data_IF_396652352965
#
_entry.id   IF_396652352965
#
_cell.length_a   1.000
_cell.length_b   1.000
_cell.length_c   1.000
_cell.angle_alpha   90.00
_cell.angle_beta   90.00
_cell.angle_gamma   90.00
#
_symmetry.space_group_name_H-M   'P 1'
#
loop_
_entity.id
_entity.type
_entity.pdbx_description
1 polymer ?
#
# COMPACT_ATOMS: atom_id res chain seq x y z
N UNK A 1 25.85 -27.47 0.68
CA UNK A 1 27.24 -27.22 0.49
C UNK A 1 27.60 -27.28 -1.31
N UNK A 2 26.45 -26.09 -1.84
CA UNK A 2 26.98 -26.28 -3.97
C UNK A 2 27.13 -24.68 -3.98
N UNK A 3 28.24 -24.38 -4.21
CA UNK A 3 28.86 -22.78 -4.18
C UNK A 3 28.31 -22.00 -5.41
N UNK A 4 28.20 -20.42 -5.25
CA UNK A 4 27.72 -19.63 -5.97
C UNK A 4 28.66 -19.72 -8.06
N UNK A 5 28.01 -19.76 -9.06
CA UNK A 5 28.53 -18.73 -9.79
C UNK A 5 28.47 -17.69 -9.99
N UNK A 6 29.74 -16.79 -10.23
CA UNK A 6 30.05 -15.74 -10.22
C UNK A 6 29.66 -14.99 -11.49
N UNK A 7 28.82 -14.17 -11.52
CA UNK A 7 28.26 -13.60 -12.93
C UNK A 7 29.78 -12.60 -13.80
N UNK A 8 30.07 -13.04 -14.72
CA UNK A 8 31.02 -12.57 -15.19
C UNK A 8 30.67 -11.22 -16.08
N UNK A 9 31.50 -10.08 -15.46
CA UNK A 9 31.12 -8.69 -16.33
C UNK A 9 32.06 -8.84 -17.41
N UNK A 10 31.26 -8.53 -18.99
CA UNK A 10 32.02 -8.70 -20.04
C UNK A 10 33.39 -8.06 -20.18
N UNK A 11 34.54 -7.78 -20.70
CA UNK A 11 35.27 -6.94 -20.63
C UNK A 11 35.15 -6.03 -22.03
N UNK A 12 35.81 -5.16 -21.68
CA UNK A 12 35.82 -3.44 -22.50
C UNK A 12 36.75 -4.05 -23.47
N UNK A 13 36.20 -3.92 -25.03
CA UNK A 13 37.69 -4.28 -26.00
C UNK A 13 38.37 -3.42 -25.93
N UNK A 14 39.67 -3.57 -26.74
CA UNK A 14 40.87 -2.89 -26.59
C UNK A 14 40.72 -1.77 -27.16
N UNK A 15 41.63 -0.43 -27.13
CA UNK A 15 41.78 0.22 -27.01
C UNK A 15 41.42 1.27 -28.18
N UNK A 16 41.87 0.81 -29.55
CA UNK A 16 42.47 1.05 -30.85
C UNK A 16 41.02 0.31 -32.12
N UNK A 17 40.10 -0.58 -31.57
CA UNK A 17 38.66 -1.15 -32.35
C UNK A 17 37.86 -0.02 -32.19
N UNK A 18 37.31 0.59 -33.16
CA UNK A 18 36.21 1.22 -33.47
C UNK A 18 34.44 0.58 -33.45
N UNK A 19 34.32 1.04 -32.03
CA UNK A 19 33.18 0.52 -30.77
C UNK A 19 32.30 0.22 -31.72
N UNK A 20 31.53 -0.81 -31.78
CA UNK A 20 30.93 -1.57 -33.13
C UNK A 20 29.34 -0.73 -33.00
N UNK A 21 28.71 -0.61 -34.12
CA UNK A 21 27.65 0.27 -34.04
C UNK A 21 26.32 -0.31 -32.88
N UNK A 22 26.40 -1.18 -32.73
CA UNK A 22 25.85 -1.84 -31.74
C UNK A 22 26.02 -2.01 -30.44
N UNK A 23 27.00 -1.75 -29.62
CA UNK A 23 27.20 -1.31 -28.72
C UNK A 23 26.87 -0.21 -28.35
N UNK A 24 27.29 1.21 -29.17
CA UNK A 24 26.76 2.66 -28.87
C UNK A 24 25.18 2.41 -29.01
N UNK A 25 24.58 2.17 -29.95
CA UNK A 25 23.18 1.34 -29.81
C UNK A 25 22.66 0.94 -27.94
N UNK A 26 23.10 -0.08 -28.08
CA UNK A 26 23.26 -0.48 -26.48
C UNK A 26 23.23 0.32 -25.00
N UNK A 27 24.19 0.76 -25.39
CA UNK A 27 24.72 1.76 -24.31
C UNK A 27 23.57 2.96 -24.44
N UNK A 28 23.47 3.41 -25.25
CA UNK A 28 22.34 4.43 -25.52
C UNK A 28 20.77 3.99 -24.77
N UNK A 29 20.13 3.41 -25.74
CA UNK A 29 19.08 2.90 -24.51
C UNK A 29 19.37 2.30 -23.32
N UNK A 30 20.37 1.66 -22.57
CA UNK A 30 20.86 1.32 -21.23
C UNK A 30 20.80 2.80 -20.69
N UNK A 31 21.45 3.92 -21.09
CA UNK A 31 21.41 5.37 -20.51
C UNK A 31 20.32 5.89 -20.67
N UNK A 32 19.41 5.96 -21.61
CA UNK A 32 17.87 6.31 -21.77
C UNK A 32 17.12 5.47 -20.67
N UNK A 33 17.54 4.28 -20.63
CA UNK A 33 16.30 3.63 -19.22
C UNK A 33 16.93 4.16 -18.09
N UNK A 34 18.04 3.92 -17.92
CA UNK A 34 18.95 4.53 -16.79
C UNK A 34 18.45 5.82 -16.47
N UNK A 35 18.31 6.66 -17.25
CA UNK A 35 17.85 8.23 -16.84
C UNK A 35 15.89 8.13 -16.43
N UNK A 36 15.65 7.90 -17.27
CA UNK A 36 13.97 7.72 -17.38
C UNK A 36 13.34 6.31 -15.89
N UNK A 37 14.50 5.37 -15.27
CA UNK A 37 14.72 5.00 -14.08
C UNK A 37 14.72 5.84 -12.94
N UNK A 38 16.26 6.77 -13.38
CA UNK A 38 16.27 8.26 -12.25
C UNK A 38 15.01 8.89 -12.02
N UNK A 39 14.07 9.33 -12.78
CA UNK A 39 13.60 10.25 -12.95
C UNK A 39 12.32 10.22 -12.29
N UNK A 40 11.64 8.76 -12.72
CA UNK A 40 10.89 7.45 -12.04
C UNK A 40 10.79 7.69 -10.33
N UNK A 41 12.10 7.19 -10.02
CA UNK A 41 11.99 7.50 -8.51
C UNK A 41 12.12 8.34 -7.81
N UNK A 42 12.53 9.57 -8.35
CA UNK A 42 12.87 10.76 -7.73
C UNK A 42 11.10 11.33 -8.06
N UNK A 43 10.57 11.00 -8.87
CA UNK A 43 9.00 11.46 -8.96
C UNK A 43 8.07 11.23 -7.64
N UNK A 44 8.38 9.02 -7.52
CA UNK A 44 8.05 7.94 -6.54
C UNK A 44 8.13 8.74 -5.57
N UNK A 45 9.32 9.20 -4.93
CA UNK A 45 9.99 9.81 -3.64
C UNK A 45 9.45 11.21 -3.62
N UNK A 46 8.84 12.06 -4.31
CA UNK A 46 8.04 12.90 -4.51
C UNK A 46 6.68 12.96 -4.08
N UNK A 47 5.94 11.98 -4.62
CA UNK A 47 4.60 11.65 -4.78
C UNK A 47 4.00 10.62 -2.87
N UNK A 48 4.98 10.00 -3.20
CA UNK A 48 4.94 8.47 -2.10
C UNK A 48 5.07 9.28 -0.67
N UNK A 49 4.63 8.73 0.49
CA UNK A 49 4.80 8.76 1.61
C UNK A 49 6.33 8.43 1.79
N UNK A 50 7.57 9.62 2.46
CA UNK A 50 8.69 8.92 2.80
C UNK A 50 8.58 8.11 4.03
N UNK A 51 9.33 6.91 4.02
CA UNK A 51 9.96 6.29 4.54
C UNK A 51 10.37 6.50 6.26
N UNK A 52 10.47 8.00 6.49
CA UNK A 52 10.50 8.54 8.10
C UNK A 52 9.23 9.12 8.31
N UNK A 53 7.90 8.92 7.85
CA UNK A 53 6.40 9.39 8.69
C UNK A 53 5.88 8.59 9.04
N UNK A 54 6.77 7.22 9.68
CA UNK A 54 6.20 6.17 10.20
C UNK A 54 6.90 5.23 11.18
N UNK A 55 7.76 5.34 11.28
CA UNK A 55 9.03 4.39 11.77
C UNK A 55 9.04 5.00 13.14
N UNK A 56 9.01 6.14 13.30
CA UNK A 56 9.35 6.49 14.83
C UNK A 56 8.17 6.44 16.32
N UNK A 57 7.08 5.79 15.78
CA UNK A 57 5.94 5.71 16.37
C UNK A 57 5.62 4.67 17.75
N UNK A 58 5.59 5.03 19.33
CA UNK A 58 5.91 4.79 20.27
C UNK A 58 5.27 3.19 20.81
N UNK A 59 3.51 3.36 19.66
CA UNK A 59 2.82 2.68 19.60
C UNK A 59 2.27 1.33 18.84
N UNK A 60 3.14 1.51 17.46
CA UNK A 60 3.20 0.73 17.02
C UNK A 60 4.03 0.61 15.49
N UNK A 61 4.44 -0.05 14.90
CA UNK A 61 5.02 -0.75 13.80
C UNK A 61 4.27 -0.36 12.72
N UNK A 62 4.82 0.71 11.40
CA UNK A 62 4.03 0.51 9.97
C UNK A 62 5.02 -0.04 9.00
N UNK A 63 4.72 -1.05 8.50
CA UNK A 63 5.33 -1.21 7.03
C UNK A 63 4.23 -1.14 5.64
N UNK A 64 5.14 -1.15 4.56
CA UNK A 64 4.44 -1.08 3.41
C UNK A 64 5.15 -1.69 2.32
N UNK A 65 4.30 -2.25 1.64
CA UNK A 65 4.55 -3.04 -0.42
C UNK A 65 3.53 -2.22 -1.28
N UNK A 66 4.73 -1.71 -2.10
CA UNK A 66 3.79 -1.45 -3.50
C UNK A 66 4.13 -1.70 -4.53
N UNK A 67 3.85 -2.73 -5.25
CA UNK A 67 4.18 -3.48 -6.41
C UNK A 67 3.64 -2.97 -7.60
N UNK A 68 4.05 -2.72 -8.56
CA UNK A 68 3.60 -1.83 -9.79
C UNK A 68 3.21 -2.97 -11.02
N UNK A 69 2.28 -2.69 -11.60
CA UNK A 69 1.93 -3.83 -12.55
C UNK A 69 2.71 -3.30 -13.85
N UNK A 70 3.69 -2.64 -14.23
CA UNK A 70 4.55 -2.50 -15.15
C UNK A 70 4.81 -1.20 -15.96
N UNK A 71 4.91 -0.08 -15.18
CA UNK A 71 5.18 0.86 -15.67
C UNK A 71 6.12 1.42 -15.67
N UNK A 72 7.14 2.55 -16.68
CA UNK A 72 8.24 2.93 -16.19
C UNK A 72 8.29 3.86 -15.40
N UNK A 73 6.86 4.44 -14.90
CA UNK A 73 7.39 5.42 -13.63
C UNK A 73 7.11 4.54 -12.47
N UNK A 74 6.81 3.33 -12.73
CA UNK A 74 6.10 2.61 -11.21
C UNK A 74 4.95 3.34 -10.43
N UNK A 75 4.35 4.31 -10.80
CA UNK A 75 3.22 5.40 -10.30
C UNK A 75 2.02 4.85 -10.76
N UNK A 76 1.04 4.84 -10.07
CA UNK A 76 -0.62 4.09 -10.55
C UNK A 76 -1.27 4.84 -9.93
N UNK A 77 -2.71 4.00 -9.86
CA UNK A 77 -3.72 4.57 -9.26
C UNK A 77 -3.60 4.78 -7.90
N UNK A 78 -2.64 3.71 -7.05
CA UNK A 78 -2.47 3.14 -5.65
C UNK A 78 -1.80 4.11 -4.74
N UNK A 79 -2.58 4.57 -3.54
CA UNK A 79 -1.57 5.15 -2.72
C UNK A 79 -1.99 4.62 -0.95
N UNK A 80 -1.53 5.32 0.04
CA UNK A 80 -1.66 5.16 1.03
C UNK A 80 -1.39 6.28 1.88
N UNK A 81 -1.74 6.44 3.48
CA UNK A 81 -1.39 7.25 4.26
C UNK A 81 -1.02 6.91 5.37
N UNK A 82 -0.19 7.34 6.03
CA UNK A 82 0.31 6.53 7.40
C UNK A 82 0.93 8.14 8.27
N UNK A 83 0.42 8.69 9.12
CA UNK A 83 0.72 9.65 9.64
C UNK A 83 0.25 9.80 10.72
N UNK A 84 1.03 10.73 11.75
CA UNK A 84 0.60 11.06 13.10
C UNK A 84 0.05 12.48 12.94
N UNK A 85 -1.43 12.55 13.44
CA UNK A 85 -2.12 13.61 13.35
C UNK A 85 -1.56 14.64 14.96
N UNK A 86 -1.72 16.12 14.47
CA UNK A 86 -1.51 16.52 15.65
C UNK A 86 -2.31 16.59 17.25
N UNK A 87 -3.04 16.09 16.91
CA UNK A 87 -4.21 15.11 18.11
C UNK A 87 -3.20 13.79 18.40
N UNK A 88 -2.23 13.82 18.24
CA UNK A 88 -1.65 12.48 18.53
C UNK A 88 -2.20 10.91 17.82
N UNK A 89 -3.15 11.30 17.55
CA UNK A 89 -3.87 10.10 16.62
C UNK A 89 -3.10 9.59 15.01
N UNK A 90 -2.99 8.04 15.17
CA UNK A 90 -2.22 7.85 14.10
C UNK A 90 -3.90 7.96 12.66
N UNK A 91 -3.44 8.93 11.92
CA UNK A 91 -4.50 8.57 10.90
C UNK A 91 -3.69 7.77 9.43
N UNK A 92 -4.93 6.75 8.97
CA UNK A 92 -4.47 5.54 7.87
C UNK A 92 -5.31 6.17 6.80
N UNK A 93 -4.84 5.65 5.68
CA UNK A 93 -5.82 5.47 4.60
C UNK A 93 -4.79 4.49 3.72
N UNK A 94 -5.45 4.00 2.49
CA UNK A 94 -5.40 3.45 1.54
C UNK A 94 -6.32 3.46 0.41
N UNK A 95 -6.19 4.00 -0.97
CA UNK A 95 -7.13 4.04 -2.17
C UNK A 95 -6.70 3.64 -3.52
N UNK A 96 -7.10 3.80 -4.17
CA UNK A 96 -6.99 3.80 -5.74
C UNK A 96 -8.27 4.07 -6.68
N UNK A 97 -7.28 5.15 -7.38
CA UNK A 97 -8.30 5.69 -8.33
C UNK A 97 -8.22 4.88 -9.79
N UNK A 98 -9.67 5.12 -10.11
CA UNK A 98 -9.45 4.03 -11.48
C UNK A 98 -9.05 4.57 -12.61
N UNK A 99 -8.42 3.86 -13.52
CA UNK A 99 -8.20 4.15 -14.89
C UNK A 99 -6.61 4.38 -14.91
N UNK A 100 -5.08 4.55 -15.81
CA UNK A 100 -4.07 4.32 -15.84
C UNK A 100 -3.48 5.17 -15.96
N UNK A 101 -2.05 5.17 -15.77
CA UNK A 101 -0.89 6.46 -16.74
C UNK A 101 -1.28 7.83 -16.44
N UNK A 102 -0.80 8.86 -16.55
CA UNK A 102 -0.65 10.18 -15.95
C UNK A 102 -1.85 10.85 -15.59
N UNK A 103 -2.98 10.59 -16.42
CA UNK A 103 -4.36 11.28 -15.49
C UNK A 103 -4.72 10.32 -14.20
N UNK A 104 -4.82 9.33 -14.19
CA UNK A 104 -4.42 8.32 -12.77
C UNK A 104 -3.82 8.85 -11.98
N UNK A 105 -2.78 9.03 -12.12
CA UNK A 105 -1.52 9.73 -11.35
C UNK A 105 -1.78 11.26 -10.70
N UNK A 106 -2.49 11.83 -11.65
CA UNK A 106 -2.52 13.51 -11.34
C UNK A 106 -3.83 13.57 -10.02
N UNK A 107 -4.70 12.37 -10.86
CA UNK A 107 -6.05 12.34 -9.45
C UNK A 107 -5.63 11.54 -8.21
N UNK A 108 -5.03 10.71 -8.49
CA UNK A 108 -4.58 10.32 -7.02
C UNK A 108 -3.83 10.82 -6.41
N UNK A 109 -2.55 11.71 -6.92
CA UNK A 109 -1.59 12.99 -6.35
C UNK A 109 -3.06 13.63 -5.69
N UNK A 110 -3.71 14.24 -6.35
CA UNK A 110 -4.65 15.56 -5.84
C UNK A 110 -5.77 14.86 -4.79
N UNK A 111 -6.11 13.49 -4.74
CA UNK A 111 -7.20 12.82 -3.76
C UNK A 111 -6.32 12.86 -2.34
N UNK A 112 -5.26 11.94 -2.55
CA UNK A 112 -4.19 11.97 -1.40
C UNK A 112 -3.81 13.04 -0.99
N UNK A 113 -3.30 13.66 -1.19
CA UNK A 113 -3.52 15.45 -0.37
C UNK A 113 -4.70 15.89 -0.09
N UNK A 114 -5.63 15.87 -0.73
CA UNK A 114 -6.58 16.31 -0.49
C UNK A 114 -7.35 15.48 1.10
N UNK A 115 -7.51 14.05 1.09
CA UNK A 115 -7.63 13.46 2.33
C UNK A 115 -6.61 13.90 3.39
N UNK A 116 -5.66 13.44 3.24
CA UNK A 116 -4.47 14.36 4.06
C UNK A 116 -4.69 15.49 4.87
N UNK A 117 -5.08 16.39 4.13
CA UNK A 117 -5.50 17.68 4.41
C UNK A 117 -6.71 18.39 5.47
N UNK A 118 -8.18 17.44 4.71
CA UNK A 118 -9.12 17.00 5.43
C UNK A 118 -8.62 16.32 7.09
N UNK A 119 -7.48 15.38 6.97
CA UNK A 119 -7.86 14.92 8.08
C UNK A 119 -7.24 15.64 9.11
N UNK A 120 -6.85 16.45 8.82
CA UNK A 120 -5.67 17.34 10.36
C UNK A 120 -6.80 18.43 10.52
N UNK A 121 -8.61 18.46 10.03
CA UNK A 121 -9.04 19.12 10.51
C UNK A 121 -10.16 18.30 11.64
N UNK A 122 -9.57 17.11 12.21
CA UNK A 122 -10.08 16.25 13.14
C UNK A 122 -11.45 15.33 12.70
N UNK A 123 -12.24 15.90 11.32
CA UNK A 123 -13.75 15.42 10.94
C UNK A 123 -13.07 13.42 11.42
N UNK A 124 -14.31 12.95 11.13
CA UNK A 124 -14.64 11.95 11.30
C UNK A 124 -14.59 10.94 10.06
N UNK A 125 -14.15 9.38 10.18
CA UNK A 125 -13.45 9.13 8.81
C UNK A 125 -14.87 9.31 7.69
N UNK A 126 -16.02 9.12 8.08
CA UNK A 126 -17.02 9.22 7.05
C UNK A 126 -17.69 10.29 6.64
N UNK A 127 -17.19 11.64 7.30
CA UNK A 127 -17.37 12.77 7.27
C UNK A 127 -16.16 13.12 6.48
N UNK A 128 -15.00 12.56 6.29
CA UNK A 128 -13.79 12.96 5.26
C UNK A 128 -14.03 12.18 4.12
N UNK A 129 -14.70 11.07 4.15
CA UNK A 129 -15.18 10.20 3.11
C UNK A 129 -16.44 11.39 2.33
N UNK A 130 -17.42 12.25 2.63
CA UNK A 130 -18.53 12.58 2.22
C UNK A 130 -17.69 13.56 1.50
N UNK A 131 -16.42 14.48 2.34
CA UNK A 131 -15.92 15.60 1.78
C UNK A 131 -15.20 15.25 0.25
N UNK A 132 -14.28 14.17 0.46
CA UNK A 132 -13.56 13.81 -0.29
C UNK A 132 -14.23 13.41 -1.73
N UNK A 133 -15.74 12.40 -1.43
CA UNK A 133 -16.66 12.91 -2.44
C UNK A 133 -17.53 14.04 -3.51
N UNK A 134 -17.22 15.05 -2.39
CA UNK A 134 -17.83 15.75 -3.11
C UNK A 134 -17.13 16.84 -4.00
N UNK A 135 -15.73 16.69 -3.46
CA UNK A 135 -14.31 17.36 -4.50
C UNK A 135 -14.09 15.84 -5.58
N UNK A 136 -14.24 14.98 -5.88
CA UNK A 136 -14.16 13.89 -6.88
C UNK A 136 -15.99 14.66 -7.65
N UNK A 137 -16.81 14.65 -7.62
CA UNK A 137 -17.89 15.32 -8.07
C UNK A 137 -17.49 16.48 -8.73
N UNK A 138 -17.14 17.00 -8.01
CA UNK A 138 -16.54 18.45 -8.51
C UNK A 138 -15.60 18.47 -9.45
N UNK A 139 -14.41 18.13 -9.27
CA UNK A 139 -13.23 18.56 -9.92
C UNK A 139 -12.42 17.51 -10.98
N UNK A 140 -13.19 16.16 -11.18
CA UNK A 140 -12.98 15.12 -11.49
C UNK A 140 -14.06 14.34 -13.02
N UNK A 141 -14.30 14.78 -13.55
CA UNK A 141 -14.94 14.35 -14.30
C UNK A 141 -15.07 13.07 -14.81
N UNK A 142 -16.20 11.78 -14.96
CA UNK A 142 -16.07 10.47 -15.42
C UNK A 142 -14.90 9.14 -14.32
N UNK A 143 -14.47 9.74 -13.16
CA UNK A 143 -13.16 9.60 -12.48
C UNK A 143 -14.19 8.89 -11.11
N UNK A 144 -13.61 7.59 -10.79
CA UNK A 144 -14.34 6.89 -9.68
C UNK A 144 -13.22 6.78 -8.84
N UNK A 145 -12.65 6.36 -7.42
CA UNK A 145 -11.71 6.18 -6.77
C UNK A 145 -12.48 5.19 -4.97
N UNK A 146 -11.89 4.34 -4.66
CA UNK A 146 -12.21 3.21 -3.99
C UNK A 146 -11.04 3.99 -2.95
N UNK A 147 -11.31 4.09 -1.14
CA UNK A 147 -10.70 4.55 0.09
C UNK A 147 -11.12 3.95 1.28
N UNK A 148 -10.33 3.00 1.76
CA UNK A 148 -10.34 3.09 3.26
C UNK A 148 -9.53 3.61 4.25
N UNK A 149 -9.98 4.56 5.00
CA UNK A 149 -9.67 5.41 6.13
C UNK A 149 -9.86 4.98 7.38
N UNK A 150 -9.18 5.76 8.19
CA UNK A 150 -9.24 5.97 9.92
C UNK A 150 -8.03 6.74 10.50
N UNK A 151 -8.58 6.72 11.73
CA UNK A 151 -8.41 7.13 12.94
C UNK A 151 -8.07 6.26 14.09
N UNK A 152 -6.54 6.11 14.05
CA UNK A 152 -6.09 4.90 15.40
C UNK A 152 -5.67 6.29 16.72
N UNK A 153 -6.78 5.63 17.73
CA UNK A 153 -6.50 6.36 19.19
C UNK A 153 -5.52 5.48 19.62
N UNK A 154 -4.01 6.07 20.52
CA UNK A 154 -3.48 4.96 20.91
C UNK A 154 -3.79 5.06 22.24
N UNK A 155 -4.58 6.19 23.43
CA UNK A 155 -4.92 6.31 24.37
C UNK A 155 -6.05 5.03 24.94
N UNK A 156 -6.86 4.99 23.64
CA UNK A 156 -8.04 4.24 23.71
C UNK A 156 -7.87 2.90 22.87
N UNK A 157 -6.59 2.85 22.48
CA UNK A 157 -6.59 1.50 21.76
C UNK A 157 -7.25 1.35 20.53
N UNK A 158 -8.29 2.14 19.55
CA UNK A 158 -9.55 2.19 19.01
C UNK A 158 -8.82 2.83 17.91
N UNK A 159 -9.47 2.24 16.67
CA UNK A 159 -9.25 2.47 15.06
C UNK A 159 -11.15 2.92 15.02
N UNK A 160 -11.29 4.21 14.59
CA UNK A 160 -12.64 4.43 13.69
C UNK A 160 -12.33 4.55 12.53
N UNK A 161 -13.37 3.66 11.75
CA UNK A 161 -12.81 3.79 10.26
C UNK A 161 -13.65 4.01 9.11
N UNK A 162 -13.72 4.03 8.20
CA UNK A 162 -14.60 4.25 6.93
C UNK A 162 -14.35 4.00 5.58
N UNK A 163 -15.19 3.11 4.62
CA UNK A 163 -14.60 2.77 3.63
C UNK A 163 -15.73 3.64 2.19
N UNK A 164 -14.98 3.56 1.07
CA UNK A 164 -15.68 4.28 0.12
C UNK A 164 -15.22 2.86 -1.23
N UNK A 165 -16.49 1.79 -1.15
CA UNK A 165 -16.47 1.22 -2.35
C UNK A 165 -14.87 0.19 -2.16
N UNK A 166 -13.91 0.11 -1.21
CA UNK A 166 -12.67 -0.39 -1.02
C UNK A 166 -12.44 -1.91 -0.14
N UNK A 167 -11.78 -2.83 -0.38
CA UNK A 167 -11.76 -3.49 0.21
C UNK A 167 -12.03 -3.65 2.23
N UNK A 168 -12.39 -4.32 2.65
CA UNK A 168 -12.49 -4.23 4.06
C UNK A 168 -10.85 -4.80 4.81
N UNK A 169 -10.33 -4.24 6.10
CA UNK A 169 -8.99 -4.02 6.74
C UNK A 169 -9.02 -5.75 7.14
N UNK A 170 -8.18 -6.40 7.39
CA UNK A 170 -8.22 -7.72 7.42
C UNK A 170 -7.00 -7.10 8.80
N UNK A 171 -7.79 -8.10 10.18
CA UNK A 171 -7.24 -8.42 11.57
C UNK A 171 -6.60 -9.47 11.75
N UNK A 172 -5.41 -9.81 12.19
CA UNK A 172 -4.60 -10.55 12.38
C UNK A 172 -4.64 -10.74 13.84
N UNK A 173 -5.15 -11.47 15.07
CA UNK A 173 -5.22 -11.73 16.16
C UNK A 173 -4.45 -12.86 16.96
N UNK A 174 -3.57 -13.20 17.29
CA UNK A 174 -3.15 -14.37 17.67
C UNK A 174 -3.25 -15.76 17.21
N UNK A 175 -2.54 -15.63 16.08
CA UNK A 175 -2.34 -16.38 14.98
C UNK A 175 -4.23 -16.70 14.10
N UNK A 176 -5.21 -15.62 14.54
CA UNK A 176 -6.14 -15.96 13.72
C UNK A 176 -6.22 -14.65 12.97
N UNK A 177 -6.87 -14.65 11.67
CA UNK A 177 -7.10 -13.29 10.75
C UNK A 177 -8.51 -13.46 10.32
N UNK A 178 -8.85 -12.07 10.40
CA UNK A 178 -10.48 -11.86 9.80
C UNK A 178 -10.38 -10.70 9.12
N UNK A 179 -11.34 -10.81 8.36
CA UNK A 179 -11.77 -9.71 7.65
C UNK A 179 -12.14 -8.51 8.11
N UNK A 180 -12.45 -7.44 8.37
CA UNK A 180 -13.31 -6.55 9.60
C UNK A 180 -14.65 -6.34 8.52
N UNK A 181 -15.62 -6.07 9.43
CA UNK A 181 -17.36 -6.10 8.76
C UNK A 181 -17.04 -4.78 8.37
N UNK A 182 -17.51 -4.10 7.08
CA UNK A 182 -17.18 -3.37 6.60
C UNK A 182 -18.63 -2.24 6.42
N UNK A 183 -18.38 -1.05 7.42
CA UNK A 183 -19.51 -0.12 7.36
C UNK A 183 -20.16 0.27 5.78
N UNK A 184 -21.42 0.60 5.88
CA UNK A 184 -21.66 1.26 4.70
C UNK A 184 -21.01 2.45 3.52
N UNK A 185 -20.52 1.76 2.70
CA UNK A 185 -19.86 2.87 2.10
C UNK A 185 -20.35 2.48 0.24
N UNK A 186 -19.77 3.44 -0.64
CA UNK A 186 -19.71 3.31 -1.94
C UNK A 186 -18.53 3.58 -3.05
N UNK A 187 -18.18 3.63 -4.09
CA UNK A 187 -17.10 3.92 -4.70
C UNK A 187 -17.59 5.62 -4.82
N UNK A 188 -16.24 6.24 -4.68
CA UNK A 188 -15.88 7.96 -4.87
C UNK A 188 -16.57 8.14 -5.61
N UNK A 189 -17.55 9.40 -6.45
CA UNK A 189 -17.96 9.98 -7.49
C UNK A 189 -19.03 9.19 -8.09
N UNK A 190 -19.51 8.22 -7.25
CA UNK A 190 -20.75 7.51 -8.12
C UNK A 190 -22.36 8.07 -7.61
N UNK A 191 -22.67 9.15 -6.20
CA UNK A 191 -23.28 9.59 -6.04
C UNK A 191 -23.23 10.81 -5.24
N UNK A 192 -23.80 11.97 -5.55
CA UNK A 192 -23.76 12.84 -4.60
C UNK A 192 -24.27 12.81 -3.20
N UNK A 193 -25.06 11.52 -2.66
CA UNK A 193 -25.46 11.47 -1.75
C UNK A 193 -25.08 10.03 -1.00
N UNK A 194 -23.79 10.33 -0.87
CA UNK A 194 -22.78 8.96 -0.13
C UNK A 194 -23.39 8.36 1.08
N UNK A 195 -24.22 7.35 1.36
CA UNK A 195 -23.73 6.53 2.74
C UNK A 195 -22.95 6.35 3.43
N UNK A 196 -22.12 6.64 3.43
CA UNK A 196 -20.73 6.88 4.22
C UNK A 196 -20.76 6.59 5.65
N UNK A 197 -20.83 5.33 6.37
CA UNK A 197 -20.78 4.82 7.67
C UNK A 197 -19.30 4.74 8.23
N UNK A 198 -19.61 4.62 9.57
CA UNK A 198 -18.21 4.23 10.35
C UNK A 198 -18.36 2.83 11.20
N UNK A 199 -17.28 2.33 11.39
CA UNK A 199 -16.85 1.34 12.17
C UNK A 199 -15.87 1.71 13.32
N UNK A 200 -16.26 0.73 14.18
CA UNK A 200 -15.05 0.81 15.36
C UNK A 200 -14.16 -0.73 15.73
N UNK A 201 -12.68 -0.68 15.92
CA UNK A 201 -12.35 -1.98 16.51
C UNK A 201 -11.41 -1.76 17.29
N UNK A 202 -11.08 -2.47 18.45
CA UNK A 202 -10.26 -1.96 19.33
C UNK A 202 -8.98 -3.01 19.43
N UNK A 203 -7.86 -2.61 19.20
CA UNK A 203 -6.37 -3.31 18.89
C UNK A 203 -5.81 -3.81 20.51
N UNK A 204 -5.24 -4.92 20.03
CA UNK A 204 -4.10 -5.12 21.38
C UNK A 204 -2.96 -5.23 20.83
N UNK A 205 -1.75 -5.34 21.70
CA UNK A 205 -0.76 -5.14 21.11
C UNK A 205 0.07 -6.64 20.64
N UNK A 206 0.56 -6.37 19.81
CA UNK A 206 0.82 -7.49 19.19
C UNK A 206 -0.33 -8.12 17.85
N UNK A 207 -1.53 -7.44 17.22
CA UNK A 207 -2.49 -7.13 16.99
C UNK A 207 -1.94 -6.20 15.43
N UNK A 208 -2.00 -7.12 14.41
CA UNK A 208 -1.89 -6.63 12.79
C UNK A 208 -3.10 -6.08 12.04
N UNK A 209 -3.03 -5.55 11.38
CA UNK A 209 -3.93 -4.54 10.89
C UNK A 209 -3.29 -4.57 9.08
N UNK A 210 -4.44 -5.13 8.19
CA UNK A 210 -3.81 -4.89 7.06
C UNK A 210 -4.70 -4.58 6.34
N UNK A 211 -4.17 -3.14 5.52
CA UNK A 211 -5.45 -2.19 4.58
C UNK A 211 -4.80 -2.58 3.01
N UNK A 212 -4.93 -2.88 2.01
CA UNK A 212 -4.85 -3.35 0.77
C UNK A 212 -5.58 -2.93 -0.37
N UNK A 213 -5.11 -2.75 -1.51
CA UNK A 213 -5.72 -2.22 -2.58
C UNK A 213 -6.54 -3.20 -3.05
N UNK A 214 -7.26 -3.13 -4.04
CA UNK A 214 -7.81 -4.42 -4.87
C UNK A 214 -6.91 -5.42 -6.31
N UNK A 215 -5.78 -4.83 -6.55
CA UNK A 215 -4.46 -5.31 -7.34
C UNK A 215 -3.87 -6.49 -6.28
N UNK A 216 -3.99 -6.13 -4.69
CA UNK A 216 -3.18 -7.52 -4.09
C UNK A 216 -4.29 -8.51 -4.32
N UNK A 217 -5.69 -8.78 -4.28
CA UNK A 217 -6.43 -9.78 -4.48
C UNK A 217 -7.63 -10.00 -5.43
N UNK A 218 -7.96 -8.67 -6.30
CA UNK A 218 -8.65 -9.11 -7.65
C UNK A 218 -7.49 -9.97 -8.82
N UNK A 219 -7.88 -10.72 -9.48
CA UNK A 219 -7.09 -11.09 -11.28
C UNK A 219 -8.43 -11.45 -11.80
N UNK A 220 -7.79 -11.73 -13.71
CA UNK A 220 -8.73 -12.18 -13.94
C UNK A 220 -9.56 -13.58 -14.07
N UNK A 221 -8.96 -14.71 -13.25
CA UNK A 221 -9.56 -15.69 -13.19
C UNK A 221 -10.20 -15.56 -11.59
N UNK A 222 -10.45 -14.54 -10.94
CA UNK A 222 -9.81 -14.48 -9.46
C UNK A 222 -11.41 -13.08 -8.95
N UNK A 223 -12.25 -13.17 -8.59
CA UNK A 223 -13.22 -12.01 -7.92
C UNK A 223 -12.61 -12.08 -6.74
N UNK A 224 -12.53 -10.38 -6.28
CA UNK A 224 -12.05 -9.89 -5.10
C UNK A 224 -12.72 -10.63 -3.64
N UNK A 225 -13.50 -11.34 -4.28
CA UNK A 225 -14.07 -12.27 -2.41
C UNK A 225 -13.66 -13.32 -2.34
N UNK A 226 -13.25 -13.77 -3.54
CA UNK A 226 -12.38 -15.30 -3.70
C UNK A 226 -10.89 -14.69 -3.23
N UNK A 227 -10.03 -13.85 -4.11
CA UNK A 227 -9.01 -13.23 -3.40
C UNK A 227 -8.88 -12.96 -2.06
N UNK A 228 -9.63 -11.93 -0.77
CA UNK A 228 -9.98 -11.50 0.18
C UNK A 228 -10.17 -12.96 1.05
N UNK A 229 -10.63 -13.76 0.37
CA UNK A 229 -10.45 -15.34 1.48
C UNK A 229 -9.46 -15.66 1.46
N UNK A 230 -8.89 -15.84 0.19
CA UNK A 230 -6.92 -15.65 0.22
C UNK A 230 -6.12 -15.15 1.27
N UNK A 231 -6.12 -14.12 0.74
CA UNK A 231 -6.01 -12.87 1.81
C UNK A 231 -5.70 -13.35 3.23
N UNK A 232 -7.04 -13.49 3.59
CA UNK A 232 -7.03 -14.28 5.17
C UNK A 232 -6.75 -15.68 5.71
N UNK A 233 -6.08 -16.32 4.65
CA UNK A 233 -5.65 -17.77 5.06
C UNK A 233 -4.30 -17.35 5.21
N UNK A 234 -3.73 -16.44 3.93
CA UNK A 234 -2.45 -16.40 4.22
C UNK A 234 -1.90 -15.49 5.24
N UNK A 235 -2.33 -14.61 5.49
CA UNK A 235 -2.77 -14.25 7.14
C UNK A 235 -2.60 -15.02 8.08
N UNK A 236 -3.74 -15.71 8.01
CA UNK A 236 -3.30 -17.11 8.95
C UNK A 236 -2.32 -17.70 9.31
N UNK A 237 -1.44 -17.97 7.75
CA UNK A 237 -0.66 -18.90 7.73
C UNK A 237 0.65 -18.49 8.42
N UNK A 238 0.85 -16.96 7.98
CA UNK A 238 2.08 -15.81 8.34
C UNK A 238 2.12 -16.36 10.09
N UNK A 239 1.11 -15.70 9.97
CA UNK A 239 0.62 -15.38 11.67
C UNK A 239 0.99 -16.67 12.99
N UNK A 240 0.76 -17.84 11.89
CA UNK A 240 1.01 -18.92 13.34
C UNK A 240 2.58 -19.52 13.12
N UNK A 241 3.16 -19.21 12.11
CA UNK A 241 4.31 -19.47 12.22
C UNK A 241 5.14 -18.64 13.16
N UNK A 242 4.94 -17.12 13.08
CA UNK A 242 5.11 -16.34 14.49
C UNK A 242 5.03 -16.85 15.44
N UNK A 243 4.17 -17.11 15.87
CA UNK A 243 3.48 -18.06 17.26
C UNK A 243 4.32 -19.02 17.51
N UNK A 244 5.16 -19.72 16.68
CA UNK A 244 5.84 -21.16 16.46
C UNK A 244 7.10 -21.10 16.77
N UNK A 245 7.63 -19.51 16.16
CA UNK A 245 8.69 -19.18 16.47
C UNK A 245 9.45 -18.28 17.43
N UNK A 246 8.79 -18.68 18.53
CA UNK A 246 9.05 -17.29 19.86
C UNK A 246 9.99 -17.76 20.13
N UNK A 247 11.25 -18.21 19.68
CA UNK A 247 12.36 -19.05 20.06
C UNK A 247 13.73 -18.12 19.53
N UNK A 248 13.93 -17.27 19.80
CA UNK A 248 14.98 -16.06 19.78
C UNK A 248 15.62 -15.25 18.43
N UNK A 249 14.30 -15.26 17.13
CA UNK A 249 14.94 -14.37 16.27
C UNK A 249 14.77 -12.77 16.45
N UNK A 250 15.26 -12.08 16.23
CA UNK A 250 15.36 -10.42 15.77
C UNK A 250 13.29 -9.93 15.34
N UNK A 251 12.64 -9.73 16.03
CA UNK A 251 11.53 -9.51 15.36
C UNK A 251 11.34 -8.75 14.75
N UNK A 252 12.14 -7.36 14.44
CA UNK A 252 12.49 -6.41 13.12
C UNK A 252 12.02 -7.16 11.46
N UNK A 253 13.25 -7.73 11.73
CA UNK A 253 13.69 -8.40 10.20
C UNK A 253 12.62 -9.34 9.72
N UNK A 254 11.87 -10.29 11.05
CA UNK A 254 11.04 -11.04 10.83
C UNK A 254 9.95 -10.37 9.81
N UNK A 255 9.30 -9.61 10.77
CA UNK A 255 8.38 -8.90 10.00
C UNK A 255 8.03 -8.66 8.79
N UNK A 256 8.82 -7.61 8.10
CA UNK A 256 9.25 -7.38 6.77
C UNK A 256 9.18 -8.67 5.74
N UNK A 257 10.08 -9.60 6.08
CA UNK A 257 10.02 -11.25 5.81
C UNK A 257 8.96 -11.93 5.64
N UNK A 258 8.27 -11.99 6.57
CA UNK A 258 6.41 -12.05 6.48
C UNK A 258 5.83 -11.22 5.77
N UNK A 259 5.64 -9.89 5.45
CA UNK A 259 5.00 -9.53 4.80
C UNK A 259 5.32 -9.52 3.17
N UNK A 260 6.43 -9.72 2.78
CA UNK A 260 6.88 -10.09 1.53
C UNK A 260 6.22 -11.36 1.35
N UNK A 261 5.90 -12.52 1.95
CA UNK A 261 6.04 -13.37 1.78
C UNK A 261 3.95 -13.92 1.66
N UNK A 262 3.06 -12.90 2.40
CA UNK A 262 2.19 -12.65 2.23
C UNK A 262 1.36 -11.92 1.01
N UNK A 263 2.17 -11.00 0.31
CA UNK A 263 1.80 -10.29 -1.03
C UNK A 263 2.16 -11.50 -1.77
N UNK A 264 3.47 -12.15 -1.80
CA UNK A 264 3.67 -13.30 -2.91
C UNK A 264 2.71 -14.25 -2.47
N UNK A 265 2.31 -14.76 -1.74
CA UNK A 265 1.60 -16.24 -1.71
C UNK A 265 -0.37 -15.32 -2.00
N UNK A 266 -0.80 -13.99 -1.91
CA UNK A 266 -1.77 -13.43 -2.34
C UNK A 266 -2.42 -13.03 -4.01
N UNK A 267 -0.86 -12.43 -3.78
CA UNK A 267 -0.56 -11.51 -5.69
C UNK A 267 -0.24 -12.43 -7.03
N UNK A 268 1.23 -13.15 -6.00
CA UNK A 268 2.05 -14.23 -7.21
C UNK A 268 2.75 -13.06 -7.42
N UNK A 269 3.99 -13.76 -8.58
CA UNK A 269 5.11 -12.90 -8.59
C UNK A 269 4.99 -11.38 -9.33
N UNK A 270 3.88 -11.58 -10.60
CA UNK A 270 3.39 -10.74 -11.26
C UNK A 270 1.68 -10.21 -11.67
N UNK A 271 2.11 -8.86 -10.60
CA UNK A 271 0.54 -8.54 -10.44
C UNK A 271 -0.01 -7.57 -11.66
N UNK A 272 -1.20 -8.30 -11.79
CA UNK A 272 -1.68 -7.42 -13.34
C UNK A 272 -2.12 -6.23 -13.10
N UNK A 273 -2.41 -5.63 -11.56
CA UNK A 273 -2.56 -4.13 -11.34
C UNK A 273 -1.50 -3.56 -10.25
N UNK A 274 -1.94 -2.59 -10.05
CA UNK A 274 -0.48 -2.44 -8.66
C UNK A 274 -1.20 -2.65 -7.49
N UNK A 275 -0.33 -2.95 -6.80
CA UNK A 275 -0.58 -3.26 -5.57
C UNK A 275 -0.08 -2.60 -4.25
N UNK A 276 -0.81 -1.81 -3.45
CA UNK A 276 -0.53 -1.69 -2.33
C UNK A 276 -1.22 -2.17 -0.84
N UNK A 277 -0.05 -2.52 -0.32
CA UNK A 277 -0.13 -3.69 0.97
C UNK A 277 0.03 -2.12 2.14
N UNK A 278 -0.87 -1.63 3.24
CA UNK A 278 -0.22 -1.08 4.39
C UNK A 278 -0.57 -1.81 5.55
N UNK A 279 0.14 -2.34 6.59
CA UNK A 279 0.80 -2.93 7.11
C UNK A 279 0.98 -2.21 8.63
N UNK A 280 -0.17 -1.97 9.52
CA UNK A 280 0.45 -1.70 10.88
C UNK A 280 0.39 -2.86 12.23
N UNK A 281 1.49 -3.05 12.85
CA UNK A 281 1.43 -3.90 14.21
C UNK A 281 1.76 -2.87 15.17
N UNK A 282 0.55 -3.12 16.51
CA UNK A 282 0.11 -2.45 17.69
C UNK A 282 1.32 -3.27 18.62
N UNK A 283 2.64 -2.33 18.90
CA UNK A 283 3.22 -2.55 19.61
C UNK A 283 3.31 -2.08 21.18
N UNK A 284 3.47 -2.99 22.63
CA UNK A 284 3.60 -2.51 23.84
C UNK A 284 4.07 -1.38 23.39
N UNK A 285 3.83 0.00 24.43
CA UNK A 285 4.65 0.93 24.64
C UNK A 285 5.66 1.16 25.41
N UNK A 286 7.03 1.33 24.47
CA UNK A 286 8.05 1.49 25.46
C UNK A 286 8.18 2.04 26.91
#
# INVERSE_FOLDING_TARGET
MVGLVDGAQPSLPPADDPVPESWRQLHDVRARAAERAHVATGLRDAVLPGPTSSNDLPYAGIAVRSVPAGDATGLGGDWYEAVQLPDGRLFLAVGDVSGHGEPAIDTMTRLRRALLGLSMTGASPGLLLAQLNALVLDGFADTTATVVCGHFDPATRRLSWAQAGHPAPILVRRGAARQLAAPAGVVLGATANPPYGMAEVGLAPGDLLLMFTDGLVERRDRDIGEGVTLAVRAAEEVATEEVAADAGTDPGADFDTRLDRFVEAVGGPDPEDDVCLLAMRLTDPA
#
